data_IF_896575221573
#
_entry.id   IF_896575221573
#
_cell.length_a   1.000
_cell.length_b   1.000
_cell.length_c   1.000
_cell.angle_alpha   90.00
_cell.angle_beta   90.00
_cell.angle_gamma   90.00
#
_symmetry.space_group_name_H-M   'P 1'
#
loop_
_entity.id
_entity.type
_entity.pdbx_description
1 polymer ?
#
# COMPACT_ATOMS: atom_id res chain seq x y z
N UNK A 1 16.21 -17.00 -11.82
CA UNK A 1 16.78 -15.96 -10.78
C UNK A 1 16.32 -14.50 -10.80
N UNK A 2 15.49 -14.10 -9.30
CA UNK A 2 15.46 -12.69 -9.93
C UNK A 2 15.99 -11.74 -10.36
N UNK A 3 16.18 -10.96 -11.01
CA UNK A 3 17.29 -9.77 -11.52
C UNK A 3 17.62 -8.65 -10.31
N UNK A 4 18.44 -8.27 -9.78
CA UNK A 4 18.95 -7.42 -9.05
C UNK A 4 18.43 -5.96 -9.29
N UNK A 5 17.47 -5.55 -9.65
CA UNK A 5 16.47 -4.28 -10.01
C UNK A 5 15.42 -4.03 -9.15
N UNK A 6 15.45 -2.93 -8.28
CA UNK A 6 14.20 -2.17 -7.64
C UNK A 6 13.21 -1.28 -8.61
N UNK A 7 12.24 -1.44 -9.42
CA UNK A 7 11.70 -0.89 -10.18
C UNK A 7 10.63 0.11 -8.99
N UNK A 8 10.32 1.40 -9.27
CA UNK A 8 9.87 2.58 -8.79
C UNK A 8 9.42 3.08 -9.73
N UNK A 9 7.75 4.17 -9.96
CA UNK A 9 7.67 4.87 -10.67
C UNK A 9 7.42 6.16 -9.87
N UNK A 10 7.53 7.38 -10.98
CA UNK A 10 7.22 8.48 -10.27
C UNK A 10 6.94 9.38 -11.48
N UNK A 11 5.44 9.44 -11.77
CA UNK A 11 4.94 10.42 -12.79
C UNK A 11 4.29 11.98 -12.46
N UNK A 12 4.05 12.31 -13.39
CA UNK A 12 3.32 13.91 -13.03
C UNK A 12 4.41 14.97 -13.00
N UNK A 13 5.90 14.99 -12.84
CA UNK A 13 6.67 15.80 -13.44
C UNK A 13 6.86 16.63 -11.50
N UNK A 14 6.41 16.29 -10.99
CA UNK A 14 6.70 17.18 -9.21
C UNK A 14 8.00 16.18 -8.94
N UNK A 15 8.64 16.90 -7.86
CA UNK A 15 9.55 16.52 -6.93
C UNK A 15 9.06 15.35 -6.20
N UNK A 16 10.11 14.59 -6.02
CA UNK A 16 9.68 13.39 -5.14
C UNK A 16 9.40 14.05 -3.73
N UNK A 17 8.69 13.64 -2.79
CA UNK A 17 8.31 14.14 -1.33
C UNK A 17 9.34 13.15 -0.66
N UNK A 18 9.60 13.94 0.72
CA UNK A 18 10.51 13.60 1.33
C UNK A 18 10.31 12.16 1.70
N UNK A 19 8.84 11.79 1.93
CA UNK A 19 9.40 10.26 2.32
C UNK A 19 9.69 9.64 1.12
N UNK A 20 9.18 9.69 -0.08
CA UNK A 20 9.85 8.98 -1.25
C UNK A 20 11.49 9.51 -0.93
N UNK A 21 11.65 10.15 -0.80
CA UNK A 21 13.33 10.42 -0.91
C UNK A 21 13.82 9.45 0.22
N UNK A 22 13.12 9.05 1.68
CA UNK A 22 13.56 8.64 2.83
C UNK A 22 13.35 7.08 2.63
N UNK A 23 12.50 6.73 1.63
CA UNK A 23 12.21 5.15 1.51
C UNK A 23 13.10 4.82 0.35
N UNK A 24 14.05 5.65 -0.97
CA UNK A 24 14.55 5.48 -1.75
C UNK A 24 15.91 5.13 -1.59
N UNK A 25 16.75 6.52 -0.18
CA UNK A 25 17.77 5.86 0.43
C UNK A 25 17.78 4.62 1.31
N UNK A 26 16.65 3.96 1.81
CA UNK A 26 16.88 3.02 2.57
C UNK A 26 16.80 1.69 1.75
N UNK A 27 16.71 2.10 0.09
CA UNK A 27 17.19 0.89 -0.38
C UNK A 27 18.17 0.85 -0.82
N UNK A 28 18.64 2.06 -1.71
CA UNK A 28 20.06 2.06 -1.35
C UNK A 28 21.32 1.73 -0.66
N UNK A 29 20.56 1.95 0.88
CA UNK A 29 20.97 0.96 1.87
C UNK A 29 21.39 -0.24 2.09
N UNK A 30 20.35 -0.62 2.10
CA UNK A 30 19.79 -2.05 2.66
C UNK A 30 20.08 -3.14 1.11
N UNK A 31 20.33 -2.35 -0.08
CA UNK A 31 20.47 -3.62 -1.67
C UNK A 31 21.42 -2.58 -2.58
N UNK A 32 22.62 -2.22 -1.93
CA UNK A 32 23.58 -1.74 -2.81
C UNK A 32 24.22 -2.22 -3.78
N UNK A 33 23.58 -3.67 -4.09
CA UNK A 33 24.36 -4.39 -5.33
C UNK A 33 22.71 -4.06 -6.30
N UNK A 34 22.06 -3.81 -5.96
CA UNK A 34 20.86 -3.54 -6.72
C UNK A 34 21.32 -2.28 -7.50
N UNK A 35 20.47 -2.13 -9.01
CA UNK A 35 19.86 -1.00 -10.00
C UNK A 35 19.19 -0.53 -9.47
N UNK A 36 19.08 0.80 -8.99
CA UNK A 36 17.26 1.10 -9.02
C UNK A 36 17.23 2.20 -10.37
N UNK A 37 15.63 1.48 -10.39
CA UNK A 37 15.26 1.91 -11.99
C UNK A 37 14.35 2.46 -11.88
N UNK A 38 13.98 3.91 -11.74
CA UNK A 38 12.52 4.97 -12.02
C UNK A 38 12.43 4.69 -13.32
N UNK A 39 10.68 4.79 -13.22
CA UNK A 39 10.26 4.83 -14.41
C UNK A 39 9.51 6.23 -14.20
N UNK A 40 9.13 6.83 -15.61
CA UNK A 40 8.48 8.30 -15.97
C UNK A 40 8.48 8.70 -17.22
N UNK A 41 7.99 9.42 -17.36
CA UNK A 41 7.43 9.89 -18.95
C UNK A 41 8.61 10.05 -19.46
N UNK A 42 9.61 10.16 -19.16
CA UNK A 42 11.00 9.94 -20.61
C UNK A 42 11.39 8.94 -20.90
N UNK A 43 11.27 7.72 -20.10
CA UNK A 43 11.75 6.55 -20.20
C UNK A 43 10.31 5.49 -20.75
N UNK A 44 8.69 5.66 -20.33
CA UNK A 44 7.52 5.20 -20.46
C UNK A 44 6.36 5.69 -21.15
N UNK A 45 5.74 5.46 -22.58
CA UNK A 45 4.81 5.61 -23.23
C UNK A 45 3.40 5.22 -22.70
N UNK A 46 3.25 6.61 -21.92
CA UNK A 46 1.77 6.22 -20.77
C UNK A 46 1.15 6.17 -22.15
N UNK A 47 0.64 6.35 -23.06
CA UNK A 47 -0.31 5.72 -24.21
C UNK A 47 -0.45 4.53 -24.59
N UNK A 48 0.28 4.08 -24.22
CA UNK A 48 0.66 1.70 -24.45
C UNK A 48 -0.44 1.28 -24.48
N UNK A 49 -1.19 2.18 -23.45
CA UNK A 49 -2.41 0.78 -23.38
C UNK A 49 -3.33 2.43 -23.17
N UNK A 50 -5.26 2.02 -23.56
CA UNK A 50 -6.50 2.97 -23.18
C UNK A 50 -6.27 3.36 -21.28
N UNK A 51 -6.33 2.07 -20.93
CA UNK A 51 -6.05 2.36 -19.12
C UNK A 51 -5.14 3.55 -18.71
N UNK A 52 -3.86 3.08 -19.29
CA UNK A 52 -2.94 4.50 -18.74
C UNK A 52 -2.75 5.84 -19.52
N UNK A 53 -3.08 5.74 -20.23
CA UNK A 53 -3.63 6.84 -21.36
C UNK A 53 -4.92 7.67 -20.76
N UNK A 54 -5.81 7.17 -20.23
CA UNK A 54 -7.30 8.33 -19.74
C UNK A 54 -6.77 8.21 -18.21
N UNK A 55 -5.78 7.38 -17.21
CA UNK A 55 -5.40 7.31 -16.03
C UNK A 55 -4.55 8.86 -16.26
N UNK A 56 -3.46 8.94 -16.81
CA UNK A 56 -2.32 10.11 -16.81
C UNK A 56 -3.17 11.22 -17.37
N UNK A 57 -4.65 11.25 -18.23
CA UNK A 57 -5.31 12.45 -18.50
C UNK A 57 -6.34 12.85 -16.84
N UNK A 58 -6.25 12.00 -16.48
CA UNK A 58 -7.54 12.35 -14.98
C UNK A 58 -6.20 12.64 -13.82
N UNK A 59 -4.94 12.79 -14.36
CA UNK A 59 -3.90 12.73 -13.38
C UNK A 59 -3.91 12.40 -12.10
N UNK A 60 -4.22 10.68 -12.12
CA UNK A 60 -4.67 9.66 -11.83
C UNK A 60 -3.38 9.10 -11.48
N UNK A 61 -1.97 8.97 -11.09
CA UNK A 61 -0.99 8.38 -11.62
C UNK A 61 -0.42 7.11 -10.70
N UNK A 62 -0.82 6.58 -9.71
CA UNK A 62 -1.26 5.98 -9.08
C UNK A 62 -1.66 4.53 -10.10
N UNK A 63 -2.67 4.63 -10.62
CA UNK A 63 -3.10 3.64 -11.82
C UNK A 63 -2.12 3.87 -12.96
N UNK A 64 -1.58 4.31 -13.32
CA UNK A 64 -0.62 4.51 -14.33
C UNK A 64 0.53 3.60 -13.58
N UNK A 65 0.83 3.66 -12.71
CA UNK A 65 2.03 2.65 -11.77
C UNK A 65 1.53 1.63 -11.56
N UNK A 66 0.25 0.98 -11.62
CA UNK A 66 -0.36 -0.47 -11.44
C UNK A 66 -0.35 -1.01 -12.84
N UNK A 67 -0.17 -0.58 -13.95
CA UNK A 67 0.56 -1.00 -14.97
C UNK A 67 1.50 -1.25 -14.84
N UNK A 68 2.31 -0.07 -14.64
CA UNK A 68 3.76 -0.20 -14.87
C UNK A 68 4.39 -1.06 -14.16
N UNK A 69 3.80 -1.23 -12.61
CA UNK A 69 4.47 -2.59 -12.04
C UNK A 69 4.92 -3.59 -12.62
N UNK A 70 3.61 -3.85 -13.36
CA UNK A 70 3.45 -5.13 -14.30
C UNK A 70 4.27 -5.24 -15.03
N UNK A 71 4.83 -4.48 -15.84
CA UNK A 71 5.49 -4.42 -17.16
C UNK A 71 7.05 -4.36 -16.77
N UNK A 72 7.38 -3.21 -15.58
CA UNK A 72 9.00 -3.48 -15.28
C UNK A 72 9.04 -5.18 -14.83
N UNK A 73 8.26 -5.76 -14.12
CA UNK A 73 8.23 -7.44 -13.78
C UNK A 73 8.24 -7.99 -14.80
N UNK A 74 7.77 -8.18 -15.67
CA UNK A 74 7.72 -9.05 -16.83
C UNK A 74 8.41 -8.69 -17.69
N UNK A 75 8.89 -7.42 -18.18
CA UNK A 75 9.64 -7.24 -19.02
C UNK A 75 11.34 -7.08 -18.84
N UNK A 76 11.60 -6.95 -17.75
CA UNK A 76 13.03 -6.88 -17.14
C UNK A 76 13.19 -7.34 -15.65
N UNK A 77 12.19 -8.41 -15.22
CA UNK A 77 12.47 -9.22 -13.83
C UNK A 77 12.50 -8.12 -12.47
N UNK A 78 12.88 -8.63 -11.40
CA UNK A 78 13.96 -7.98 -10.41
C UNK A 78 11.93 -7.82 -9.43
N UNK A 79 12.10 -6.47 -8.55
CA UNK A 79 11.31 -6.06 -7.69
C UNK A 79 10.80 -5.01 -7.89
N UNK A 80 9.54 -4.98 -7.57
CA UNK A 80 9.09 -3.20 -7.62
C UNK A 80 8.92 -2.74 -6.28
N UNK A 81 8.62 -1.76 -5.97
CA UNK A 81 8.07 -1.21 -4.73
C UNK A 81 7.67 -0.15 -4.98
N UNK A 82 6.40 0.09 -4.37
CA UNK A 82 5.45 1.81 -4.20
C UNK A 82 6.89 2.61 -3.16
N UNK A 83 6.98 3.90 -3.80
CA UNK A 83 7.85 5.11 -3.59
C UNK A 83 7.48 5.21 -1.89
N UNK A 84 6.75 4.88 -0.97
CA UNK A 84 6.56 4.79 0.30
C UNK A 84 6.97 3.54 1.06
N UNK A 85 7.46 3.09 0.06
CA UNK A 85 8.21 1.52 0.69
C UNK A 85 9.25 1.91 1.35
N UNK A 86 9.63 1.62 3.11
CA UNK A 86 10.79 1.71 3.65
C UNK A 86 11.51 0.20 3.89
N UNK A 87 12.97 -0.25 3.40
CA UNK A 87 13.44 -1.07 3.43
C UNK A 87 13.99 -1.12 4.67
N UNK A 88 13.81 -1.81 5.83
CA UNK A 88 14.76 -2.25 7.00
C UNK A 88 15.90 -3.14 6.92
N UNK A 89 15.96 -3.62 6.47
CA UNK A 89 17.47 -4.99 5.83
C UNK A 89 17.84 -5.45 4.74
N UNK A 90 18.65 -6.21 4.35
CA UNK A 90 18.58 -7.16 2.58
C UNK A 90 17.60 -8.09 2.70
N UNK A 91 17.26 -8.37 1.70
CA UNK A 91 16.61 -9.15 1.19
C UNK A 91 17.62 -10.38 1.58
N UNK A 92 17.07 -11.83 2.14
CA UNK A 92 17.84 -12.89 1.88
C UNK A 92 17.92 -13.97 0.82
N UNK A 93 18.89 -14.64 1.00
CA UNK A 93 18.41 -15.86 -0.14
C UNK A 93 17.53 -16.40 -0.39
N UNK A 94 16.66 -16.86 0.92
CA UNK A 94 15.39 -17.45 1.18
C UNK A 94 14.27 -16.96 0.19
N UNK A 95 14.35 -15.42 0.50
CA UNK A 95 13.25 -14.68 0.12
C UNK A 95 13.28 -14.97 -1.18
N UNK A 96 14.94 -14.78 -1.64
CA UNK A 96 14.85 -14.64 -3.11
C UNK A 96 15.28 -16.00 -4.22
N UNK A 97 14.86 -17.08 -3.10
CA UNK A 97 14.75 -18.68 -4.07
C UNK A 97 13.53 -18.72 -4.73
N UNK A 98 12.77 -18.10 -4.76
CA UNK A 98 11.58 -17.74 -5.54
C UNK A 98 11.65 -17.26 -7.01
N UNK A 99 10.81 -17.88 -7.84
CA UNK A 99 10.82 -17.57 -9.03
C UNK A 99 10.11 -15.94 -9.02
N UNK A 100 8.78 -15.89 -7.90
CA UNK A 100 7.82 -14.96 -7.66
C UNK A 100 7.47 -15.04 -6.54
N UNK A 101 7.25 -13.85 -5.74
CA UNK A 101 7.05 -13.03 -4.50
C UNK A 101 6.23 -12.29 -4.25
N UNK A 102 5.16 -12.04 -3.68
CA UNK A 102 4.59 -10.55 -3.00
C UNK A 102 4.14 -10.83 -1.39
N UNK A 103 3.36 -10.44 -0.82
CA UNK A 103 2.92 -9.91 0.46
C UNK A 103 2.02 -9.83 0.66
N UNK A 104 0.68 -9.89 1.65
CA UNK A 104 -0.30 -9.85 2.41
C UNK A 104 -0.33 -7.80 2.47
N UNK A 105 -1.53 -7.60 2.20
CA UNK A 105 -1.54 -6.14 2.63
C UNK A 105 -2.34 -6.35 4.21
N UNK A 106 -3.31 -7.16 4.44
CA UNK A 106 -4.96 -7.01 4.90
C UNK A 106 -4.70 -9.01 5.28
N UNK A 107 -5.65 -9.24 5.94
CA UNK A 107 -6.37 -10.41 5.44
C UNK A 107 -6.97 -10.68 4.58
N UNK A 108 -7.56 -9.71 3.36
CA UNK A 108 -8.34 -9.42 2.49
C UNK A 108 -7.52 -9.35 0.97
N UNK A 109 -5.93 -8.89 0.83
CA UNK A 109 -5.86 -8.36 -0.13
C UNK A 109 -3.97 -9.07 0.32
N UNK A 110 -3.69 -9.09 -0.72
CA UNK A 110 -2.31 -9.23 -1.07
C UNK A 110 -1.85 -7.91 -2.18
N UNK A 111 -1.02 -7.29 -1.88
CA UNK A 111 -0.82 -5.95 -2.37
C UNK A 111 0.58 -6.36 -3.44
N UNK A 112 0.35 -6.06 -4.76
CA UNK A 112 1.72 -5.22 -5.31
C UNK A 112 2.37 -4.19 -5.44
N UNK A 113 2.24 -3.42 -4.73
CA UNK A 113 2.16 -2.17 -4.41
C UNK A 113 3.40 -2.38 -3.06
N UNK A 114 3.41 -3.10 -2.17
CA UNK A 114 4.35 -3.40 -1.30
C UNK A 114 5.33 -3.93 -1.61
N UNK A 115 5.47 -5.11 -2.53
CA UNK A 115 6.40 -6.06 -3.16
C UNK A 115 5.83 -6.70 -4.58
N UNK A 116 6.50 -6.66 -4.96
CA UNK A 116 6.19 -7.72 -6.23
C UNK A 116 7.71 -8.02 -6.79
N UNK A 117 7.87 -9.07 -6.81
CA UNK A 117 8.79 -9.48 -7.78
C UNK A 117 9.11 -10.64 -8.05
N UNK A 118 9.58 -11.01 -9.32
CA UNK A 118 9.35 -11.80 -10.38
C UNK A 118 10.64 -11.88 -11.03
N UNK A 119 11.01 -13.18 -11.83
CA UNK A 119 11.79 -13.33 -13.06
C UNK A 119 10.99 -12.99 -13.88
N UNK A 120 12.25 -11.99 -15.02
CA UNK A 120 11.21 -11.79 -16.68
C UNK A 120 10.50 -12.79 -17.19
N UNK A 121 9.54 -12.04 -17.74
CA UNK A 121 8.53 -13.31 -18.13
C UNK A 121 7.32 -13.92 -16.90
N UNK A 122 7.61 -13.19 -15.73
CA UNK A 122 6.92 -13.58 -14.45
C UNK A 122 5.19 -13.62 -15.18
N UNK A 123 4.58 -14.97 -15.20
CA UNK A 123 3.32 -15.28 -15.68
C UNK A 123 2.25 -14.31 -15.00
N UNK A 124 1.98 -14.22 -13.43
CA UNK A 124 1.20 -12.71 -12.96
C UNK A 124 1.23 -11.67 -13.18
N UNK A 125 2.63 -11.29 -13.96
CA UNK A 125 3.22 -9.84 -14.38
C UNK A 125 2.33 -9.90 -15.45
N UNK A 126 2.17 -11.42 -16.65
CA UNK A 126 1.26 -10.74 -17.77
C UNK A 126 0.15 -10.86 -17.39
N UNK A 127 -0.42 -11.60 -16.84
CA UNK A 127 -2.01 -11.60 -16.35
C UNK A 127 -2.12 -10.06 -16.03
N UNK A 128 -1.48 -9.59 -14.75
CA UNK A 128 -2.05 -7.91 -14.71
C UNK A 128 -1.59 -7.36 -16.11
N UNK A 129 -0.78 -7.31 -16.73
CA UNK A 129 -0.77 -6.56 -18.40
C UNK A 129 -2.21 -6.89 -18.66
N UNK A 130 -2.84 -8.09 -19.41
CA UNK A 130 -3.86 -8.45 -20.14
C UNK A 130 -4.72 -7.81 -19.31
N UNK A 131 -4.84 -8.16 -18.26
CA UNK A 131 -6.37 -7.44 -17.56
C UNK A 131 -6.13 -5.66 -17.76
N UNK A 132 -5.07 -5.00 -17.71
CA UNK A 132 -5.30 -3.76 -17.97
C UNK A 132 -4.94 -3.29 -19.22
N UNK A 133 -5.09 -4.24 -20.29
CA UNK A 133 -4.96 -3.69 -21.65
C UNK A 133 -6.33 -4.01 -22.27
N UNK A 134 -7.33 -5.02 -21.23
CA UNK A 134 -8.00 -5.32 -21.82
C UNK A 134 -9.77 -4.33 -21.05
N UNK A 135 -9.35 -3.44 -20.35
CA UNK A 135 -10.05 -2.38 -19.74
C UNK A 135 -9.90 -0.91 -20.09
N UNK A 136 -10.77 -0.34 -19.55
CA UNK A 136 -10.62 1.46 -19.44
C UNK A 136 -10.76 1.98 -17.73
N UNK A 137 -9.64 2.99 -18.00
CA UNK A 137 -9.50 4.37 -16.77
C UNK A 137 -11.48 4.20 -16.46
N UNK A 138 -11.06 5.03 -18.26
CA UNK A 138 -12.96 6.02 -17.87
C UNK A 138 -13.49 4.85 -18.32
N UNK A 139 -14.90 4.24 -17.12
CA UNK A 139 -15.94 3.53 -17.96
C UNK A 139 -16.88 4.01 -18.91
N UNK A 140 -17.57 3.36 -19.76
CA UNK A 140 -18.67 3.73 -20.80
C UNK A 140 -19.66 4.80 -20.15
N UNK A 141 -19.94 5.02 -19.07
CA UNK A 141 -20.89 5.75 -18.56
C UNK A 141 -20.40 7.00 -17.76
N UNK A 142 -18.65 7.17 -18.66
CA UNK A 142 -18.17 8.06 -17.89
C UNK A 142 -17.31 8.39 -16.40
N UNK A 143 -17.87 7.55 -15.68
CA UNK A 143 -16.75 7.31 -14.09
C UNK A 143 -15.41 6.85 -14.28
N UNK A 144 -14.97 7.00 -13.53
CA UNK A 144 -13.62 5.97 -13.36
C UNK A 144 -13.50 5.06 -12.58
N UNK A 145 -12.92 4.04 -13.25
CA UNK A 145 -12.37 2.58 -12.86
C UNK A 145 -11.33 3.06 -11.75
N UNK A 146 -11.74 2.82 -10.47
CA UNK A 146 -11.01 2.68 -9.07
C UNK A 146 -11.02 1.68 -8.25
N UNK A 147 -10.90 0.66 -8.83
CA UNK A 147 -10.72 -0.61 -8.30
C UNK A 147 -9.16 -0.60 -8.06
N UNK A 148 -8.99 -0.98 -6.46
CA UNK A 148 -7.65 -0.88 -6.30
C UNK A 148 -6.43 -2.15 -6.63
N UNK A 149 -5.60 -1.91 -7.05
CA UNK A 149 -4.28 -2.94 -7.71
C UNK A 149 -4.34 -4.14 -6.55
N UNK A 150 -4.54 -3.66 -5.17
CA UNK A 150 -4.71 -5.09 -4.39
C UNK A 150 -5.86 -6.25 -4.71
N UNK A 151 -6.78 -5.81 -4.98
CA UNK A 151 -8.13 -6.25 -5.32
C UNK A 151 -8.04 -7.03 -6.42
N UNK A 152 -7.58 -6.48 -7.30
CA UNK A 152 -7.47 -7.12 -9.03
C UNK A 152 -6.10 -8.27 -8.87
N UNK A 153 -5.50 -7.82 -8.16
CA UNK A 153 -4.21 -9.24 -7.68
C UNK A 153 -4.60 -10.14 -7.04
N UNK A 154 -4.99 -10.21 -5.80
CA UNK A 154 -6.04 -10.82 -5.10
C UNK A 154 -6.74 -12.02 -6.05
N UNK A 155 -7.90 -10.92 -6.66
CA UNK A 155 -8.43 -12.18 -7.54
C UNK A 155 -8.09 -12.69 -8.69
N UNK A 156 -6.83 -11.82 -9.06
CA UNK A 156 -6.04 -13.33 -9.89
C UNK A 156 -5.37 -14.46 -8.87
N UNK A 157 -5.18 -13.97 -8.41
CA UNK A 157 -4.39 -15.48 -6.84
C UNK A 157 -4.93 -16.40 -6.87
N UNK A 158 -6.49 -15.98 -6.63
CA UNK A 158 -7.15 -16.86 -6.16
C UNK A 158 -7.51 -17.80 -7.25
N UNK A 159 -7.45 -17.54 -8.41
CA UNK A 159 -7.43 -18.62 -9.49
C UNK A 159 -6.09 -19.80 -9.17
N UNK A 160 -5.40 -19.56 -8.96
CA UNK A 160 -3.63 -20.23 -8.33
C UNK A 160 -4.04 -20.92 -7.05
N UNK A 161 -5.48 -20.84 -5.96
CA UNK A 161 -5.91 -21.14 -4.91
C UNK A 161 -5.37 -20.30 -3.51
N UNK A 162 -5.14 -19.24 -3.99
CA UNK A 162 -4.64 -18.50 -2.64
C UNK A 162 -5.66 -18.43 -2.16
N UNK A 163 -5.73 -18.58 -0.67
CA UNK A 163 -6.61 -18.28 0.86
C UNK A 163 -6.68 -16.82 1.43
N UNK A 164 -7.46 -16.25 1.06
CA UNK A 164 -7.27 -14.27 1.98
C UNK A 164 -7.23 -14.99 3.78
N UNK A 165 -5.92 -14.99 3.91
CA UNK A 165 -5.79 -15.46 5.30
C UNK A 165 -4.81 -14.90 6.63
N UNK A 166 -3.87 -14.07 5.90
CA UNK A 166 -2.56 -13.78 6.20
C UNK A 166 -1.53 -14.30 6.51
N UNK A 167 -1.21 -15.69 5.64
CA UNK A 167 -0.52 -16.64 6.44
C UNK A 167 0.31 -16.80 5.26
N UNK A 168 1.61 -17.60 5.81
CA UNK A 168 2.90 -17.87 4.37
C UNK A 168 1.80 -18.87 3.14
N UNK A 169 2.17 -19.22 1.99
CA UNK A 169 1.62 -19.73 1.57
C UNK A 169 2.67 -19.79 -0.24
N UNK A 170 2.90 -20.65 -0.75
CA UNK A 170 3.76 -21.46 -1.50
C UNK A 170 2.71 -21.82 -2.60
N UNK A 171 2.33 -21.34 -3.83
CA UNK A 171 1.75 -21.64 -5.01
C UNK A 171 2.31 -21.91 -6.16
N UNK A 172 1.88 -22.39 -7.25
CA UNK A 172 2.82 -22.94 -8.30
C UNK A 172 3.11 -21.67 -9.38
N UNK A 173 2.82 -20.65 -8.74
CA UNK A 173 3.17 -19.30 -9.78
C UNK A 173 3.59 -18.32 -8.83
N UNK A 174 3.75 -18.40 -7.38
CA UNK A 174 4.25 -17.40 -6.21
C UNK A 174 4.53 -17.60 -4.84
N UNK A 175 5.02 -17.08 -4.20
CA UNK A 175 5.21 -16.92 -3.09
C UNK A 175 5.00 -16.19 -2.12
N UNK A 176 3.55 -16.36 -1.59
CA UNK A 176 2.77 -14.99 -0.90
C UNK A 176 3.33 -15.12 0.64
N UNK A 177 3.78 -13.93 0.99
CA UNK A 177 4.07 -13.73 3.12
C UNK A 177 3.03 -12.95 3.63
N UNK A 178 3.04 -13.12 4.52
CA UNK A 178 2.22 -12.27 5.59
C UNK A 178 2.36 -11.15 5.89
N UNK A 179 1.73 -10.43 6.12
CA UNK A 179 1.41 -8.77 6.27
C UNK A 179 3.14 -8.74 7.11
N UNK A 180 3.62 -8.94 8.14
CA UNK A 180 4.83 -8.99 8.81
C UNK A 180 6.18 -8.59 8.24
N UNK A 181 6.14 -9.60 6.76
CA UNK A 181 7.66 -9.93 6.20
C UNK A 181 7.04 -8.57 5.36
N UNK A 182 6.13 -7.69 4.90
CA UNK A 182 6.48 -6.25 3.95
C UNK A 182 5.67 -5.34 4.31
N UNK A 183 4.64 -5.74 5.18
CA UNK A 183 3.37 -4.29 5.42
C UNK A 183 3.03 -4.83 7.11
N UNK A 184 3.80 -4.56 7.78
CA UNK A 184 3.84 -4.71 8.92
C UNK A 184 2.68 -3.48 9.57
N UNK A 185 2.09 -2.55 8.95
CA UNK A 185 1.56 -1.14 8.98
C UNK A 185 0.03 -1.20 8.59
N UNK A 186 -0.26 -1.44 10.01
CA UNK A 186 -2.07 -1.47 9.80
C UNK A 186 -2.87 -0.41 9.02
N UNK A 187 -3.09 -0.50 7.99
CA UNK A 187 -4.13 0.73 6.97
C UNK A 187 -4.97 1.35 8.16
N UNK A 188 -6.05 0.77 8.58
CA UNK A 188 -7.23 1.23 9.02
C UNK A 188 -6.62 1.46 10.11
N UNK A 189 -5.33 1.39 11.08
CA UNK A 189 -4.89 1.97 12.42
C UNK A 189 -3.98 2.71 12.51
N UNK A 190 -2.83 2.39 11.45
CA UNK A 190 -1.80 3.04 11.32
C UNK A 190 -0.47 2.39 12.59
N UNK A 191 -1.22 1.67 12.98
CA UNK A 191 -0.16 0.74 14.28
C UNK A 191 1.33 -0.49 13.50
N UNK A 192 1.87 -0.03 13.94
CA UNK A 192 3.10 -1.10 13.24
C UNK A 192 3.67 -2.19 14.13
N UNK A 193 3.96 -3.10 13.71
CA UNK A 193 4.11 -4.13 14.33
C UNK A 193 5.23 -4.98 13.99
N UNK A 194 6.38 -4.85 14.04
CA UNK A 194 7.80 -5.37 13.79
C UNK A 194 7.92 -6.40 14.28
N UNK A 195 8.66 -7.44 13.41
CA UNK A 195 8.99 -8.56 14.05
C UNK A 195 10.34 -8.85 13.65
N UNK A 196 10.96 -9.77 13.69
CA UNK A 196 12.33 -10.16 13.14
C UNK A 196 12.13 -10.66 11.79
N UNK A 197 11.25 -10.82 11.47
CA UNK A 197 10.31 -11.52 9.93
C UNK A 197 10.49 -10.06 8.83
N UNK A 198 10.53 -9.13 9.27
CA UNK A 198 9.96 -7.72 8.95
C UNK A 198 11.06 -7.03 7.81
N UNK A 199 10.32 -7.02 6.36
CA UNK A 199 11.96 -6.45 5.35
C UNK A 199 11.61 -5.19 5.37
N UNK A 200 10.59 -4.47 4.75
CA UNK A 200 9.73 -3.25 4.69
C UNK A 200 8.61 -3.09 5.91
N UNK A 201 8.29 -1.55 5.48
CA UNK A 201 7.10 -1.11 5.95
C UNK A 201 6.63 -0.26 4.71
N UNK A 202 5.47 -0.68 4.61
CA UNK A 202 4.61 0.54 3.54
C UNK A 202 4.13 1.42 4.62
N UNK A 203 4.13 2.95 4.10
CA UNK A 203 3.69 3.82 4.63
C UNK A 203 2.15 4.24 4.61
N UNK A 204 1.91 4.43 3.30
CA UNK A 204 0.68 3.91 3.00
C UNK A 204 0.38 5.74 3.47
N UNK A 205 1.20 6.70 2.82
CA UNK A 205 1.77 7.86 2.27
C UNK A 205 0.47 8.41 1.58
N UNK A 206 -0.30 8.11 0.96
CA UNK A 206 -2.10 8.10 -0.19
C UNK A 206 -1.37 9.35 -1.39
N UNK A 207 -0.16 9.64 -1.56
CA UNK A 207 0.15 10.34 -2.77
C UNK A 207 -1.26 10.99 -3.90
N UNK A 208 -1.34 9.44 -3.85
CA UNK A 208 -2.62 9.80 -5.28
C UNK A 208 -4.35 10.02 -4.43
N UNK A 209 -4.36 9.91 -3.15
CA UNK A 209 -5.45 10.93 -2.15
C UNK A 209 -5.74 12.04 -2.15
N UNK A 210 -7.02 12.75 -1.93
CA UNK A 210 -6.63 14.19 -2.04
C UNK A 210 -6.37 14.20 -0.57
N UNK A 211 -5.95 15.17 -0.76
CA UNK A 211 -4.72 15.83 0.75
C UNK A 211 -6.14 15.84 1.87
N UNK A 212 -7.28 16.11 2.30
CA UNK A 212 -8.41 16.44 2.87
C UNK A 212 -8.22 14.79 3.58
N UNK A 213 -8.50 13.55 2.70
CA UNK A 213 -8.59 12.61 3.38
C UNK A 213 -7.49 12.35 3.75
N UNK A 214 -6.49 12.60 3.49
CA UNK A 214 -5.09 11.87 3.67
C UNK A 214 -4.88 12.68 5.06
N UNK A 215 -5.34 13.90 5.41
CA UNK A 215 -4.95 14.19 6.50
C UNK A 215 -6.17 13.99 7.44
N UNK A 216 -7.12 13.39 7.02
CA UNK A 216 -7.94 12.99 8.16
C UNK A 216 -7.56 11.42 8.26
N UNK A 217 -6.89 10.47 7.51
CA UNK A 217 -6.22 8.95 7.55
C UNK A 217 -5.29 9.48 8.49
N UNK A 218 -4.10 10.35 8.33
CA UNK A 218 -3.12 11.14 9.86
C UNK A 218 -3.76 11.19 11.13
N UNK A 219 -4.67 12.26 11.27
CA UNK A 219 -5.64 12.57 12.23
C UNK A 219 -6.22 10.63 13.24
N UNK A 220 -6.45 9.88 12.22
CA UNK A 220 -7.19 8.85 12.56
C UNK A 220 -6.00 7.72 13.51
N UNK A 221 -4.52 7.89 12.32
CA UNK A 221 -3.68 7.24 13.37
C UNK A 221 -3.14 7.52 14.80
N UNK A 222 -3.28 8.89 14.25
CA UNK A 222 -2.22 9.37 15.83
C UNK A 222 -3.42 10.01 17.07
N UNK A 223 -4.97 9.18 16.38
CA UNK A 223 -5.62 8.64 17.73
C UNK A 223 -5.60 7.55 18.05
N UNK A 224 -5.13 6.71 16.93
CA UNK A 224 -5.21 5.03 17.94
C UNK A 224 -3.80 4.64 17.79
N UNK A 225 -2.78 5.61 17.68
CA UNK A 225 -1.30 5.33 18.18
C UNK A 225 -1.28 6.07 19.99
N UNK A 226 -2.76 6.57 19.94
CA UNK A 226 -2.36 7.62 21.50
C UNK A 226 -3.12 6.93 22.36
N UNK A 227 -4.33 6.15 21.89
CA UNK A 227 -5.37 5.54 22.80
C UNK A 227 -5.96 4.09 22.62
N UNK A 228 -4.65 3.56 21.60
CA UNK A 228 -4.87 2.14 21.57
C UNK A 228 -5.65 1.35 19.92
N UNK A 229 -6.06 0.72 19.66
CA UNK A 229 -6.95 0.28 18.81
C UNK A 229 -8.31 -1.00 19.46
N UNK A 230 -8.14 -0.97 20.11
CA UNK A 230 -9.32 -2.36 20.75
C UNK A 230 -10.86 -1.26 20.23
N UNK A 231 -11.83 -2.68 20.13
CA UNK A 231 -13.17 -2.47 19.65
C UNK A 231 -13.52 -1.25 20.68
N UNK A 232 -13.38 -0.53 21.56
CA UNK A 232 -13.79 0.53 22.50
C UNK A 232 -13.57 1.54 22.14
N UNK A 233 -12.56 1.84 21.64
CA UNK A 233 -11.48 2.73 21.26
C UNK A 233 -12.00 3.13 19.31
N UNK A 234 -11.99 1.78 18.94
CA UNK A 234 -12.79 2.27 17.45
C UNK A 234 -14.15 2.75 17.33
N UNK A 235 -14.77 1.96 18.08
CA UNK A 235 -16.02 2.59 18.53
C UNK A 235 -16.47 3.77 18.83
N UNK A 236 -15.62 4.66 19.67
CA UNK A 236 -15.23 5.72 20.78
C UNK A 236 -14.52 6.97 19.65
N UNK A 237 -13.68 6.27 18.62
CA UNK A 237 -13.42 6.93 17.06
C UNK A 237 -14.88 7.69 16.52
N UNK A 238 -15.43 6.49 15.93
CA UNK A 238 -16.40 6.22 14.89
C UNK A 238 -17.45 7.11 15.48
N UNK A 239 -17.65 7.26 16.59
CA UNK A 239 -18.81 7.62 17.16
C UNK A 239 -18.69 9.18 17.09
N UNK A 240 -17.33 9.66 17.28
CA UNK A 240 -16.55 11.13 17.54
C UNK A 240 -16.52 11.76 16.38
N UNK A 241 -16.66 11.02 15.01
CA UNK A 241 -16.88 11.44 13.95
C UNK A 241 -18.18 11.71 13.28
N UNK A 242 -18.94 10.80 13.75
CA UNK A 242 -20.66 11.02 13.74
C UNK A 242 -20.98 12.40 14.22
N UNK A 243 -20.23 12.34 15.10
CA UNK A 243 -20.57 14.06 15.91
C UNK A 243 -20.52 15.05 15.28
N UNK A 244 -19.00 15.12 14.63
CA UNK A 244 -18.25 16.23 14.07
C UNK A 244 -19.59 16.33 12.61
N UNK A 245 -19.51 15.28 11.72
CA UNK A 245 -20.68 15.37 10.93
C UNK A 245 -21.78 15.85 10.91
N UNK A 246 -22.26 15.32 11.89
CA UNK A 246 -23.86 16.43 12.52
C UNK A 246 -23.61 16.93 13.41
N UNK A 247 -22.73 17.71 13.77
CA UNK A 247 -22.78 18.74 14.42
C UNK A 247 -21.91 20.33 13.61
N UNK A 248 -22.82 20.32 12.32
CA UNK A 248 -21.95 21.34 11.47
C UNK A 248 -22.91 22.72 11.97
N UNK A 249 -23.28 22.49 13.25
CA UNK A 249 -23.33 23.75 13.86
C UNK A 249 -23.07 23.74 15.61
N UNK A 250 -21.88 24.94 15.99
CA UNK A 250 -21.63 25.34 16.99
C UNK A 250 -21.58 24.66 18.24
N UNK A 251 -19.94 23.71 18.36
CA UNK A 251 -19.38 23.42 19.47
C UNK A 251 -18.23 23.53 19.12
N UNK A 252 -17.03 24.39 19.70
CA UNK A 252 -15.44 23.91 19.68
C UNK A 252 -14.73 22.62 19.67
N UNK A 253 -14.45 21.65 18.83
CA UNK A 253 -14.36 20.12 19.27
C UNK A 253 -13.26 19.85 20.22
N UNK A 254 -12.61 21.44 20.62
CA UNK A 254 -11.58 20.56 21.99
C UNK A 254 -12.27 21.08 23.16
N UNK A 255 -13.44 21.15 23.32
CA UNK A 255 -14.26 21.14 24.29
C UNK A 255 -15.23 19.65 24.20
N UNK A 256 -15.89 19.17 23.49
CA UNK A 256 -16.02 18.09 23.43
C UNK A 256 -14.52 16.73 23.82
N UNK A 257 -13.47 17.17 22.91
CA UNK A 257 -12.66 15.97 23.12
C UNK A 257 -12.03 15.92 24.52
N UNK A 258 -11.91 17.21 25.06
CA UNK A 258 -11.43 17.28 26.88
C UNK A 258 -12.53 16.57 27.64
N UNK A 259 -14.05 16.87 27.60
CA UNK A 259 -14.98 15.69 28.36
C UNK A 259 -15.17 14.49 27.82
N UNK A 260 -14.95 14.00 26.66
CA UNK A 260 -14.73 12.94 26.54
C UNK A 260 -13.40 12.20 26.72
N UNK A 261 -12.65 12.54 26.90
CA UNK A 261 -11.06 12.22 27.34
C UNK A 261 -11.19 11.85 28.92
N UNK A 262 -11.93 13.10 29.46
CA UNK A 262 -12.07 13.26 31.52
C UNK A 262 -12.72 11.97 31.38
N UNK A 263 -13.57 11.61 31.03
CA UNK A 263 -14.99 10.51 31.00
C UNK A 263 -14.39 9.24 30.97
N UNK A 264 -13.56 8.95 30.23
CA UNK A 264 -12.83 7.98 29.79
C UNK A 264 -12.01 7.24 30.53
N UNK A 265 -10.87 8.38 30.92
CA UNK A 265 -9.57 8.41 31.54
C UNK A 265 -9.92 8.00 33.23
N UNK A 266 -11.67 8.56 34.00
CA UNK A 266 -12.10 8.17 34.85
C UNK A 266 -12.59 6.87 35.14
N UNK A 267 -13.19 6.31 34.36
CA UNK A 267 -13.71 4.49 34.37
C UNK A 267 -12.66 3.94 33.74
N UNK A 268 -11.53 4.19 33.34
CA UNK A 268 -10.12 3.16 32.97
C UNK A 268 -9.97 3.53 34.52
N UNK A 269 -9.27 4.67 35.18
CA UNK A 269 -9.15 4.64 36.37
C UNK A 269 -9.74 3.76 37.93
N UNK A 270 -10.70 3.33 37.49
CA UNK A 270 -11.90 2.73 39.02
C UNK A 270 -11.82 1.35 38.24
N UNK A 271 -11.65 0.91 37.03
CA UNK A 271 -11.12 -0.43 36.74
C UNK A 271 -9.81 -0.77 37.34
N UNK A 272 -8.86 -0.12 37.12
CA UNK A 272 -7.57 -0.39 37.93
C UNK A 272 -7.11 -0.33 39.50
N UNK A 273 -8.34 0.29 40.08
CA UNK A 273 -8.43 0.26 41.35
C UNK A 273 -9.08 -0.73 41.80
N UNK A 274 -10.02 -1.38 41.47
CA UNK A 274 -10.26 -2.89 41.90
C UNK A 274 -9.13 -4.02 41.77
#
# INVERSE_FOLDING_TARGET
MIPKIIHYCWFGGKSLPQMAEKCIASWEKHCPEYELKLWNETNFDINTVPFTAQASKAKKWAFVADYLRAYAVFYHGGIYLDTDVELLKPFTSDILSTNCFSGFQSNEYVNPGNIFAGEKGCVLAKELLEFYSSCNFIKKNGELNLTPIPEIFSNILLKYGLHLNNTYQELDVITVYPTEYFCPKDFHTGMVSITDNTYSIHHFDGSWVPQDEQKLNHEKWDFYKKYGNDEYVVNMYNKLKDCEEKSIYNAPLKLLYKTAIKRTIRKISKIFKK
#
